data_IF_662789491640
#
_entry.id   IF_662789491640
#
_cell.length_a   1.000
_cell.length_b   1.000
_cell.length_c   1.000
_cell.angle_alpha   90.00
_cell.angle_beta   90.00
_cell.angle_gamma   90.00
#
_symmetry.space_group_name_H-M   'P 1'
#
loop_
_entity.id
_entity.type
_entity.pdbx_description
1 polymer ?
#
# COMPACT_ATOMS: atom_id res chain seq x y z
N UNK A 1 52.52 7.77 7.24
CA UNK A 1 51.85 8.44 7.46
C UNK A 1 50.80 8.68 6.19
N UNK A 2 49.58 7.72 6.21
CA UNK A 2 48.47 8.30 5.31
C UNK A 2 47.18 8.66 6.15
N UNK A 3 46.71 9.53 6.25
CA UNK A 3 45.81 10.34 6.59
C UNK A 3 44.63 9.42 5.54
N UNK A 4 43.59 8.80 5.80
CA UNK A 4 42.75 8.59 5.37
C UNK A 4 41.75 9.76 6.02
N UNK A 5 41.03 10.24 4.10
CA UNK A 5 40.28 11.32 4.60
C UNK A 5 38.81 10.46 4.21
N UNK A 6 38.49 10.89 5.60
CA UNK A 6 36.71 10.64 5.89
C UNK A 6 35.50 11.21 4.91
N UNK A 7 35.03 10.21 3.75
CA UNK A 7 34.34 10.83 3.21
C UNK A 7 32.96 11.25 4.07
N UNK A 8 32.78 12.61 4.55
CA UNK A 8 31.10 13.19 5.14
C UNK A 8 30.62 12.89 3.96
N UNK A 9 29.46 12.39 4.10
CA UNK A 9 28.17 12.07 2.86
C UNK A 9 28.17 13.63 2.63
N UNK A 10 27.87 14.13 1.74
CA UNK A 10 27.54 15.16 1.14
C UNK A 10 26.27 15.63 1.63
N UNK A 11 25.80 16.78 2.21
CA UNK A 11 24.28 17.19 2.54
C UNK A 11 23.53 17.13 1.76
N UNK A 12 22.42 16.64 1.94
CA UNK A 12 21.22 16.12 0.91
C UNK A 12 20.91 17.76 0.75
N UNK A 13 21.71 17.99 -0.96
CA UNK A 13 20.82 19.16 -1.32
C UNK A 13 19.52 19.56 -1.35
N UNK A 14 19.32 20.81 -0.15
CA UNK A 14 18.10 21.09 0.05
C UNK A 14 17.59 21.54 -1.15
N UNK A 15 16.14 21.41 -1.31
CA UNK A 15 15.34 22.32 -3.00
C UNK A 15 15.12 23.60 -2.84
N UNK A 16 16.21 24.11 -4.09
CA UNK A 16 15.90 25.67 -3.71
C UNK A 16 14.41 26.43 -4.23
N UNK A 17 14.14 25.30 -4.82
CA UNK A 17 12.42 25.49 -5.13
C UNK A 17 11.33 23.91 -4.83
N UNK A 18 10.55 24.66 -3.96
CA UNK A 18 9.25 23.29 -4.02
C UNK A 18 8.79 23.73 -5.50
N UNK A 19 8.22 22.19 -5.85
CA UNK A 19 7.48 21.92 -7.21
C UNK A 19 5.57 22.23 -7.05
N UNK A 20 5.57 23.25 -7.98
CA UNK A 20 3.93 23.33 -7.74
C UNK A 20 3.15 22.24 -8.17
N UNK A 21 2.16 21.34 -7.76
CA UNK A 21 1.85 20.20 -8.11
C UNK A 21 0.34 20.85 -9.10
N UNK A 22 0.39 20.26 -10.56
CA UNK A 22 -0.13 20.20 -11.60
C UNK A 22 -0.85 18.82 -12.64
N UNK A 23 -1.52 19.22 -13.09
CA UNK A 23 -1.49 17.64 -14.46
C UNK A 23 -0.65 16.96 -14.92
N UNK A 24 -0.50 16.37 -15.20
CA UNK A 24 0.27 15.41 -16.55
C UNK A 24 1.62 15.83 -16.18
N UNK A 25 2.14 15.22 -16.73
CA UNK A 25 3.86 14.89 -16.73
C UNK A 25 4.63 16.06 -17.21
N UNK A 26 5.67 16.58 -16.71
CA UNK A 26 6.36 17.80 -16.40
C UNK A 26 8.12 17.14 -16.90
N UNK A 27 8.66 18.01 -17.81
CA UNK A 27 9.89 17.48 -18.04
C UNK A 27 10.80 18.42 -16.67
N UNK A 28 10.67 19.09 -16.32
CA UNK A 28 11.60 20.05 -14.84
C UNK A 28 10.69 20.39 -13.60
N UNK A 29 11.36 20.16 -12.43
CA UNK A 29 10.71 20.70 -11.58
C UNK A 29 10.08 22.41 -11.50
N UNK A 30 10.36 22.83 -12.29
CA UNK A 30 10.51 24.17 -12.83
C UNK A 30 9.16 24.17 -13.25
N UNK A 31 8.70 23.60 -14.10
CA UNK A 31 7.19 23.54 -14.86
C UNK A 31 6.15 23.23 -14.10
N UNK A 32 6.16 22.95 -12.55
CA UNK A 32 5.10 22.22 -11.96
C UNK A 32 5.82 20.73 -11.92
N UNK A 33 5.02 19.78 -10.96
CA UNK A 33 5.10 18.30 -10.74
C UNK A 33 3.87 17.69 -10.80
N UNK A 34 3.66 16.34 -11.26
CA UNK A 34 2.61 15.46 -10.79
C UNK A 34 2.99 15.00 -9.67
N UNK A 35 1.78 14.18 -8.77
CA UNK A 35 2.36 13.69 -7.55
C UNK A 35 3.53 12.82 -7.56
N UNK A 36 3.85 11.89 -8.76
CA UNK A 36 4.46 10.96 -8.27
C UNK A 36 5.91 11.45 -8.86
N UNK A 37 6.00 12.68 -9.59
CA UNK A 37 7.58 13.45 -10.07
C UNK A 37 7.77 14.17 -8.54
N UNK A 38 6.82 14.65 -7.70
CA UNK A 38 7.20 15.09 -6.48
C UNK A 38 7.75 14.60 -5.38
N UNK A 39 7.02 12.91 -5.62
CA UNK A 39 7.19 11.80 -4.40
C UNK A 39 8.85 11.54 -5.41
N UNK A 40 8.86 11.61 -6.25
CA UNK A 40 10.58 11.10 -6.60
C UNK A 40 11.70 12.32 -6.33
N UNK A 41 11.39 13.35 -6.38
CA UNK A 41 12.06 14.58 -5.96
C UNK A 41 12.59 14.30 -4.84
N UNK A 42 11.33 14.28 -3.55
CA UNK A 42 11.98 14.41 -2.49
C UNK A 42 12.46 12.88 -2.20
N UNK A 43 12.21 11.45 -2.44
CA UNK A 43 13.17 10.66 -2.59
C UNK A 43 14.62 10.56 -2.96
N UNK A 44 14.83 12.07 -3.06
CA UNK A 44 16.08 12.14 -3.77
C UNK A 44 16.29 11.23 -4.92
N UNK A 45 15.51 10.67 -5.96
CA UNK A 45 15.91 9.94 -7.19
C UNK A 45 15.46 10.90 -8.54
N UNK A 46 15.70 10.17 -9.54
CA UNK A 46 15.73 11.17 -10.76
C UNK A 46 14.30 11.32 -10.93
N UNK A 47 14.11 12.27 -11.55
CA UNK A 47 13.08 13.35 -11.59
C UNK A 47 12.02 12.22 -12.52
N UNK A 48 11.03 11.78 -12.31
CA UNK A 48 10.05 10.45 -12.89
C UNK A 48 9.08 10.65 -12.31
N UNK A 49 7.44 10.47 -13.35
CA UNK A 49 6.44 10.34 -12.73
C UNK A 49 6.09 8.24 -12.59
N UNK A 50 7.29 8.53 -13.28
CA UNK A 50 7.67 6.54 -12.40
C UNK A 50 8.70 6.15 -11.58
N UNK A 51 8.63 6.87 -10.41
CA UNK A 51 9.68 6.46 -9.38
C UNK A 51 9.78 5.18 -8.80
N UNK A 52 11.38 4.59 -8.69
CA UNK A 52 11.13 3.27 -7.86
C UNK A 52 10.80 2.79 -6.46
N UNK A 53 10.78 5.05 -5.63
CA UNK A 53 10.32 4.65 -4.35
C UNK A 53 8.67 4.28 -3.73
N UNK A 54 8.32 3.86 -5.04
CA UNK A 54 6.32 3.48 -4.77
C UNK A 54 5.95 2.30 -5.70
N UNK A 55 5.78 1.59 -5.40
CA UNK A 55 4.88 0.98 -5.95
C UNK A 55 4.48 1.14 -7.01
N UNK A 56 4.53 -0.24 -8.15
CA UNK A 56 4.06 0.78 -9.77
C UNK A 56 2.14 1.34 -9.38
N UNK A 57 1.39 0.11 -9.05
CA UNK A 57 0.30 0.68 -9.05
C UNK A 57 -0.47 1.68 -7.79
N UNK A 58 0.25 1.78 -6.68
CA UNK A 58 0.15 2.74 -5.82
C UNK A 58 0.60 4.11 -7.06
N UNK A 59 1.79 4.42 -7.66
CA UNK A 59 2.04 5.36 -8.74
C UNK A 59 0.81 5.73 -9.78
N UNK A 60 0.52 4.31 -10.22
CA UNK A 60 -0.62 4.55 -11.37
C UNK A 60 -1.81 5.19 -10.35
N UNK A 61 -2.26 5.06 -9.83
CA UNK A 61 -3.82 5.42 -8.89
C UNK A 61 -2.95 7.14 -8.51
N UNK A 62 -2.02 7.24 -7.93
CA UNK A 62 -1.55 8.53 -7.32
C UNK A 62 -1.52 9.59 -8.49
N UNK A 63 -0.76 9.30 -9.71
CA UNK A 63 -1.13 10.00 -11.24
C UNK A 63 -2.79 10.35 -11.44
N UNK A 64 -3.39 9.22 -11.63
CA UNK A 64 -4.66 9.17 -12.71
C UNK A 64 -5.90 10.02 -11.11
N UNK A 65 -5.26 9.72 -9.73
CA UNK A 65 -6.04 10.88 -8.99
C UNK A 65 -5.84 12.60 -9.04
N UNK A 66 -4.84 12.76 -9.11
CA UNK A 66 -4.14 14.01 -8.99
C UNK A 66 -4.55 14.39 -10.31
N UNK A 67 -4.50 14.09 -11.41
CA UNK A 67 -5.13 14.24 -13.08
C UNK A 67 -6.57 14.46 -12.66
N UNK A 68 -6.99 14.18 -12.34
CA UNK A 68 -8.65 13.91 -11.98
C UNK A 68 -9.06 15.16 -10.96
N UNK A 69 -8.02 15.36 -10.14
CA UNK A 69 -8.53 16.52 -8.75
C UNK A 69 -8.39 17.78 -9.47
N UNK A 70 -9.62 18.16 -9.34
CA UNK A 70 -9.60 20.03 -9.79
C UNK A 70 -8.46 20.77 -9.31
N UNK A 71 -8.11 21.83 -10.25
CA UNK A 71 -6.94 22.89 -9.74
C UNK A 71 -7.23 23.09 -8.53
N UNK A 72 -8.38 23.80 -7.94
CA UNK A 72 -8.64 24.29 -6.94
C UNK A 72 -8.50 23.49 -5.47
N UNK A 73 -8.45 22.35 -5.74
CA UNK A 73 -8.45 20.89 -4.63
C UNK A 73 -7.05 20.61 -4.86
N UNK A 74 -6.13 20.68 -6.05
CA UNK A 74 -4.79 19.53 -6.16
C UNK A 74 -3.96 19.49 -4.45
N UNK A 75 -4.01 20.99 -4.09
CA UNK A 75 -2.78 21.38 -3.49
C UNK A 75 -3.59 20.28 -1.79
N UNK A 76 -4.24 19.74 -1.62
CA UNK A 76 -4.95 19.55 -0.53
C UNK A 76 -4.36 17.63 -0.73
N UNK A 77 -3.65 17.54 -2.13
CA UNK A 77 -2.97 15.93 -2.11
C UNK A 77 -1.64 16.32 -1.77
N UNK A 78 -1.03 17.54 -1.50
CA UNK A 78 0.52 17.72 -0.66
C UNK A 78 1.11 16.71 0.14
N UNK A 79 0.39 16.55 1.39
CA UNK A 79 0.53 16.78 2.74
C UNK A 79 0.49 14.73 2.51
N UNK A 80 -0.15 14.16 1.45
CA UNK A 80 0.21 12.94 1.28
C UNK A 80 1.11 12.15 0.32
N UNK A 81 1.82 13.29 0.07
CA UNK A 81 3.22 12.89 -1.07
C UNK A 81 4.07 12.17 -0.22
N UNK A 82 4.64 12.40 0.78
CA UNK A 82 5.67 12.02 1.82
C UNK A 82 5.27 10.26 2.10
N UNK A 83 4.16 10.25 1.76
CA UNK A 83 2.87 8.97 2.73
C UNK A 83 3.36 7.66 1.32
N UNK A 84 3.77 7.85 0.44
CA UNK A 84 3.76 7.00 -0.51
C UNK A 84 5.48 6.48 -0.87
N UNK A 85 6.41 7.27 -0.40
CA UNK A 85 7.90 7.11 -0.25
C UNK A 85 8.87 6.10 0.61
N UNK A 86 8.91 4.48 0.41
CA UNK A 86 8.95 3.10 0.76
C UNK A 86 7.63 2.52 0.28
N UNK A 87 7.02 3.02 -0.13
CA UNK A 87 5.83 2.02 -0.11
C UNK A 87 6.23 0.48 -1.46
N UNK A 88 7.18 -0.10 -1.10
CA UNK A 88 7.99 -0.75 -2.52
C UNK A 88 7.88 -2.41 -2.04
N UNK A 89 7.72 -3.48 -2.52
CA UNK A 89 7.93 -4.80 -2.71
C UNK A 89 6.85 -5.26 -3.64
N UNK A 90 6.39 -6.45 -3.53
CA UNK A 90 5.82 -7.49 -4.42
C UNK A 90 4.83 -8.18 -4.05
N UNK A 91 4.51 -8.05 -2.45
CA UNK A 91 3.23 -8.86 -2.33
C UNK A 91 2.46 -8.73 -3.39
N UNK A 92 1.64 -10.16 -3.32
CA UNK A 92 0.45 -10.18 -4.41
C UNK A 92 -0.86 -9.51 -3.97
N UNK A 93 -0.83 -9.22 -2.85
CA UNK A 93 -2.07 -8.66 -2.20
C UNK A 93 -2.39 -7.28 -2.41
N UNK A 94 -1.05 -6.81 -2.40
CA UNK A 94 -1.22 -5.10 -2.34
C UNK A 94 -1.96 -4.81 -3.82
N UNK A 95 -1.84 -5.27 -5.25
CA UNK A 95 -2.80 -5.23 -6.59
C UNK A 95 -4.08 -5.40 -6.34
N UNK A 96 -4.49 -6.37 -5.62
CA UNK A 96 -6.12 -6.78 -5.28
C UNK A 96 -6.79 -5.91 -4.32
N UNK A 97 -6.00 -5.48 -3.41
CA UNK A 97 -6.31 -4.45 -2.15
C UNK A 97 -6.80 -3.34 -3.05
N UNK A 98 -5.38 -2.36 -3.49
CA UNK A 98 -5.82 -1.37 -4.50
C UNK A 98 -7.20 -1.00 -5.09
N UNK A 99 -7.29 -2.50 -6.29
CA UNK A 99 -8.39 -2.61 -6.76
C UNK A 99 -9.61 -2.64 -6.12
N UNK A 100 -9.89 -3.38 -5.21
CA UNK A 100 -10.93 -3.81 -4.55
C UNK A 100 -11.25 -2.30 -4.10
N UNK A 101 -10.50 -1.53 -3.22
CA UNK A 101 -10.81 -0.44 -2.81
C UNK A 101 -11.32 1.06 -3.49
N UNK A 102 -10.45 0.98 -5.19
CA UNK A 102 -10.68 1.60 -6.00
C UNK A 102 -12.17 1.71 -6.49
N UNK A 103 -12.41 0.17 -6.67
CA UNK A 103 -13.71 -0.16 -6.95
C UNK A 103 -15.01 0.21 -6.52
N UNK A 104 -14.80 -0.19 -5.22
CA UNK A 104 -15.58 -0.40 -3.63
C UNK A 104 -15.75 1.06 -3.69
N UNK A 105 -14.97 1.92 -3.88
CA UNK A 105 -15.23 3.73 -3.87
C UNK A 105 -16.30 4.09 -4.97
N UNK A 106 -15.85 3.94 -6.08
CA UNK A 106 -16.57 4.34 -7.57
C UNK A 106 -17.97 3.43 -7.48
N UNK A 107 -18.29 2.40 -6.74
CA UNK A 107 -19.46 1.78 -7.66
C UNK A 107 -20.48 2.47 -7.24
N UNK A 108 -20.90 3.02 -5.91
CA UNK A 108 -22.25 3.54 -5.72
C UNK A 108 -22.19 4.87 -6.87
N UNK A 109 -21.28 5.61 -7.36
CA UNK A 109 -21.46 6.46 -7.54
C UNK A 109 -21.63 6.76 -9.32
N UNK A 110 -20.24 5.39 -9.89
CA UNK A 110 -20.48 5.56 -11.35
C UNK A 110 -21.92 5.27 -12.12
N UNK A 111 -21.49 5.54 -13.31
CA UNK A 111 -22.73 4.85 -14.48
C UNK A 111 -23.04 3.75 -14.38
N UNK A 112 -24.10 2.94 -15.30
CA UNK A 112 -24.99 1.88 -15.00
C UNK A 112 -23.55 0.96 -15.80
N UNK A 113 -22.76 1.01 -16.47
CA UNK A 113 -21.84 0.58 -17.47
C UNK A 113 -20.76 0.10 -16.80
N UNK A 114 -20.17 1.18 -16.21
CA UNK A 114 -18.97 1.42 -15.13
C UNK A 114 -19.17 0.49 -13.70
N UNK A 115 -20.46 0.54 -13.60
CA UNK A 115 -20.95 -0.30 -12.15
C UNK A 115 -20.72 -1.92 -12.40
N UNK A 116 -21.36 -2.33 -13.70
CA UNK A 116 -21.09 -3.49 -14.28
C UNK A 116 -19.46 -3.86 -14.25
N UNK A 117 -18.91 -3.19 -14.47
CA UNK A 117 -17.25 -3.45 -15.06
C UNK A 117 -16.84 -3.36 -13.72
N UNK A 118 -17.46 -2.70 -12.46
CA UNK A 118 -16.21 -2.74 -11.12
C UNK A 118 -17.08 -3.98 -10.26
N UNK A 119 -18.27 -4.00 -10.63
CA UNK A 119 -19.13 -5.26 -9.30
C UNK A 119 -18.13 -7.03 -10.12
N UNK A 120 -17.90 -6.58 -11.24
CA UNK A 120 -17.38 -8.27 -11.96
C UNK A 120 -15.61 -8.00 -11.26
N UNK A 121 -15.14 -6.71 -11.56
CA UNK A 121 -13.33 -6.16 -10.30
C UNK A 121 -13.44 -6.57 -9.33
N UNK A 122 -14.25 -6.56 -8.67
CA UNK A 122 -14.74 -6.82 -6.86
C UNK A 122 -14.63 -8.26 -6.57
N UNK A 123 -15.98 -8.80 -6.93
CA UNK A 123 -15.77 -10.22 -7.17
C UNK A 123 -14.56 -10.74 -7.76
N UNK A 124 -14.23 -10.61 -8.70
CA UNK A 124 -12.78 -11.18 -9.23
C UNK A 124 -11.70 -10.89 -8.02
N UNK A 125 -11.66 -10.24 -7.01
CA UNK A 125 -10.60 -9.55 -6.12
C UNK A 125 -10.76 -10.44 -5.00
N UNK A 126 -12.22 -10.26 -4.61
CA UNK A 126 -12.80 -11.10 -3.55
C UNK A 126 -11.72 -12.50 -3.87
N UNK A 127 -12.41 -13.79 -4.75
CA UNK A 127 -12.21 -14.71 -4.76
C UNK A 127 -10.90 -15.00 -4.96
N UNK A 128 -9.97 -14.13 -5.50
CA UNK A 128 -8.27 -14.06 -5.98
C UNK A 128 -8.04 -13.96 -4.07
N UNK A 129 -8.39 -13.14 -3.41
CA UNK A 129 -8.30 -12.83 -2.04
C UNK A 129 -8.14 -14.10 -1.42
N UNK A 130 -9.16 -14.72 -1.47
CA UNK A 130 -9.53 -15.97 -0.66
C UNK A 130 -8.85 -17.14 -1.43
N UNK A 131 -8.19 -16.64 -2.12
CA UNK A 131 -6.89 -18.19 -2.70
C UNK A 131 -5.43 -17.75 -2.38
N UNK A 132 -5.00 -16.46 -1.34
CA UNK A 132 -3.75 -16.25 -1.09
C UNK A 132 -3.78 -16.05 0.40
N UNK A 133 -3.06 -16.56 0.79
CA UNK A 133 -2.34 -16.66 2.61
C UNK A 133 -2.20 -15.31 3.08
N UNK A 134 -2.76 -15.44 4.12
CA UNK A 134 -2.69 -13.58 5.29
C UNK A 134 -3.92 -12.99 5.38
N UNK A 135 -4.23 -12.37 7.03
CA UNK A 135 -5.16 -11.54 7.15
C UNK A 135 -5.54 -10.31 6.36
N UNK A 136 -7.09 -10.72 5.81
CA UNK A 136 -7.77 -9.81 5.41
C UNK A 136 -7.45 -7.73 6.09
N UNK A 137 -7.21 -7.12 5.39
CA UNK A 137 -7.47 -5.90 6.19
C UNK A 137 -9.11 -6.10 6.78
N UNK A 138 -8.81 -5.09 7.70
CA UNK A 138 -10.41 -5.22 9.25
C UNK A 138 -11.21 -4.54 8.07
N UNK A 139 -12.01 -4.64 8.23
CA UNK A 139 -13.76 -3.85 7.45
C UNK A 139 -13.34 -4.01 5.69
N UNK A 140 -12.55 -4.84 5.29
CA UNK A 140 -12.67 -5.15 3.53
C UNK A 140 -13.80 -5.75 3.20
N UNK A 141 -14.66 -6.99 3.76
CA UNK A 141 -15.51 -7.36 3.72
C UNK A 141 -16.94 -6.25 3.80
N UNK A 142 -17.05 -5.77 5.19
CA UNK A 142 -18.18 -4.83 5.66
C UNK A 142 -18.03 -3.43 4.12
N UNK A 143 -16.87 -2.95 3.81
CA UNK A 143 -16.56 -2.34 2.15
C UNK A 143 -17.61 -2.82 1.30
N UNK A 144 -16.68 -4.05 1.10
CA UNK A 144 -17.34 -4.75 -0.11
C UNK A 144 -19.02 -4.94 0.23
N UNK A 145 -19.34 -5.19 1.40
CA UNK A 145 -20.80 -5.26 1.15
C UNK A 145 -21.98 -3.99 1.23
N UNK A 146 -21.17 -3.25 1.68
CA UNK A 146 -21.43 -1.45 1.73
C UNK A 146 -21.44 -1.01 0.70
N UNK A 147 -20.66 -1.48 -0.77
CA UNK A 147 -20.67 -1.03 -1.72
C UNK A 147 -21.39 -1.83 -2.69
N UNK A 148 -21.90 -2.99 -2.35
CA UNK A 148 -23.07 -3.81 -3.30
C UNK A 148 -24.44 -3.42 -2.65
N UNK A 149 -24.65 -2.68 -1.46
CA UNK A 149 -25.84 -2.28 -0.73
C UNK A 149 -26.33 -1.26 -1.20
N UNK A 150 -25.63 -0.09 -2.11
CA UNK A 150 -26.00 0.75 -2.59
C UNK A 150 -26.31 0.31 -4.53
N UNK A 151 -25.90 -1.14 -4.98
CA UNK A 151 -25.99 -1.43 -5.93
C UNK A 151 -26.87 -2.79 -6.30
N UNK A 152 -27.43 -3.26 -5.65
CA UNK A 152 -27.76 -4.16 -5.81
C UNK A 152 -28.02 -5.21 -6.77
N UNK A 153 -29.20 -4.33 -8.10
CA UNK A 153 -29.07 -5.20 -9.64
C UNK A 153 -27.74 -5.58 -9.80
N UNK A 154 -26.84 -4.02 -10.06
CA UNK A 154 -25.43 -4.82 -10.32
C UNK A 154 -24.87 -5.80 -9.91
N UNK A 155 -24.56 -6.08 -8.53
CA UNK A 155 -24.50 -7.69 -7.99
C UNK A 155 -24.73 -8.45 -8.09
N UNK A 156 -26.43 -8.60 -8.67
CA UNK A 156 -27.19 -10.12 -8.80
C UNK A 156 -26.77 -9.85 -10.76
N UNK A 157 -26.64 -9.11 -10.76
CA UNK A 157 -26.13 -9.06 -12.90
C UNK A 157 -24.97 -9.76 -12.61
N UNK A 158 -23.60 -9.30 -11.81
CA UNK A 158 -22.58 -9.50 -11.62
C UNK A 158 -22.15 -10.90 -11.54
N UNK A 159 -23.12 -11.19 -10.74
CA UNK A 159 -22.78 -13.02 -10.08
C UNK A 159 -23.33 -13.81 -11.20
N UNK A 160 -24.53 -13.47 -11.73
CA UNK A 160 -24.96 -14.41 -12.91
C UNK A 160 -23.68 -14.16 -14.41
N UNK A 161 -23.78 -13.11 -14.42
CA UNK A 161 -22.55 -13.37 -15.56
C UNK A 161 -21.09 -13.71 -15.51
N UNK A 162 -20.43 -14.08 -14.54
CA UNK A 162 -19.62 -14.91 -13.80
C UNK A 162 -19.68 -16.28 -13.86
N UNK A 163 -21.05 -16.56 -13.21
CA UNK A 163 -21.67 -17.86 -13.29
C UNK A 163 -21.57 -18.46 -14.77
N UNK A 164 -22.24 -17.54 -16.00
CA UNK A 164 -22.52 -17.82 -17.34
C UNK A 164 -20.86 -18.12 -18.03
N UNK A 165 -19.80 -17.34 -17.49
CA UNK A 165 -18.69 -17.11 -18.14
C UNK A 165 -17.61 -18.34 -18.09
N UNK A 166 -18.31 -19.11 -17.29
CA UNK A 166 -17.67 -20.87 -16.61
C UNK A 166 -15.84 -20.78 -16.45
N UNK A 167 -15.37 -20.96 -17.00
CA UNK A 167 -13.79 -21.42 -17.05
C UNK A 167 -13.07 -20.07 -17.20
N UNK A 168 -13.62 -19.15 -18.10
CA UNK A 168 -12.76 -17.91 -18.04
C UNK A 168 -13.33 -17.31 -16.94
N UNK A 169 -13.42 -17.58 -16.54
CA UNK A 169 -13.67 -16.61 -14.65
C UNK A 169 -12.46 -16.77 -13.91
N UNK A 170 -11.37 -17.93 -14.23
CA UNK A 170 -10.64 -18.57 -13.22
C UNK A 170 -9.30 -18.22 -14.28
N UNK A 171 -8.95 -16.76 -14.94
CA UNK A 171 -7.83 -16.00 -15.34
C UNK A 171 -7.05 -15.25 -14.42
N UNK A 172 -6.16 -15.43 -14.23
CA UNK A 172 -5.04 -14.92 -13.42
C UNK A 172 -5.26 -13.76 -13.08
N UNK A 173 -5.11 -12.72 -12.10
CA UNK A 173 -5.20 -11.46 -11.99
C UNK A 173 -3.83 -10.65 -12.11
N UNK A 174 -3.84 -9.77 -12.86
CA UNK A 174 -2.78 -8.92 -13.71
C UNK A 174 -2.60 -7.60 -13.19
N UNK A 175 -1.01 -6.84 -13.10
CA UNK A 175 -1.13 -5.70 -12.90
C UNK A 175 -2.38 -4.62 -13.85
N UNK A 176 -2.18 -5.31 -15.47
CA UNK A 176 -3.03 -4.40 -16.08
C UNK A 176 -4.48 -4.54 -16.03
N UNK A 177 -4.81 -5.38 -15.43
CA UNK A 177 -6.28 -5.74 -14.64
C UNK A 177 -6.66 -4.75 -13.92
N UNK A 178 -5.91 -4.87 -12.45
CA UNK A 178 -6.14 -3.59 -11.63
C UNK A 178 -5.79 -2.44 -12.27
N UNK A 179 -4.71 -2.01 -13.09
CA UNK A 179 -5.19 -0.71 -14.02
C UNK A 179 -5.89 -0.40 -14.39
N UNK A 180 -6.61 -1.23 -15.13
CA UNK A 180 -7.88 -1.25 -16.08
C UNK A 180 -9.40 -0.88 -14.35
N UNK A 181 -9.28 -1.40 -13.53
CA UNK A 181 -10.37 -1.14 -12.47
C UNK A 181 -9.71 -0.32 -11.96
N UNK A 182 -8.63 0.75 -11.76
CA UNK A 182 -8.12 1.81 -10.88
C UNK A 182 -8.66 2.87 -11.94
N UNK A 183 -8.44 2.79 -13.48
CA UNK A 183 -8.79 3.64 -14.51
C UNK A 183 -10.19 4.15 -14.36
N UNK A 184 -11.51 2.77 -14.31
CA UNK A 184 -12.44 2.85 -14.55
C UNK A 184 -12.98 3.50 -13.26
N UNK A 185 -12.46 3.38 -11.98
CA UNK A 185 -12.91 3.82 -10.77
C UNK A 185 -12.68 5.29 -10.38
N UNK A 186 -11.60 5.34 -11.02
CA UNK A 186 -11.24 7.21 -10.91
C UNK A 186 -11.89 8.29 -11.84
N UNK A 187 -12.20 7.67 -12.78
CA UNK A 187 -12.46 7.92 -13.62
C UNK A 187 -14.49 8.35 -13.46
N UNK A 188 -14.94 7.17 -13.24
CA UNK A 188 -16.44 7.14 -12.62
C UNK A 188 -16.37 7.84 -11.30
N UNK A 189 -15.63 8.22 -10.24
CA UNK A 189 -15.50 8.98 -9.26
C UNK A 189 -15.61 10.41 -10.07
N UNK A 190 -14.26 10.97 -10.99
CA UNK A 190 -14.49 12.47 -11.39
C UNK A 190 -15.49 12.73 -12.41
N UNK A 191 -16.25 11.71 -13.04
CA UNK A 191 -17.50 12.13 -13.64
C UNK A 191 -18.91 12.45 -12.96
N UNK A 192 -19.34 11.38 -12.50
CA UNK A 192 -20.09 11.54 -11.20
C UNK A 192 -20.83 12.62 -11.02
N UNK A 193 -22.03 12.38 -10.74
CA UNK A 193 -22.73 14.00 -10.50
C UNK A 193 -23.37 14.10 -9.32
N UNK A 194 -22.05 13.75 -8.66
CA UNK A 194 -22.02 14.52 -7.00
C UNK A 194 -20.93 15.33 -6.67
N UNK A 195 -21.77 16.18 -5.22
CA UNK A 195 -21.36 17.32 -5.00
C UNK A 195 -19.60 17.77 -4.65
N UNK A 196 -18.80 16.23 -4.06
CA UNK A 196 -17.81 15.90 -3.89
C UNK A 196 -16.90 15.25 -4.82
N UNK A 197 -16.87 14.57 -5.89
CA UNK A 197 -15.69 14.27 -6.37
C UNK A 197 -14.33 14.45 -5.93
N UNK A 198 -13.95 15.89 -5.83
CA UNK A 198 -12.40 15.78 -5.13
C UNK A 198 -11.95 15.20 -3.83
N UNK A 199 -13.10 15.47 -2.82
CA UNK A 199 -12.94 14.82 -1.24
C UNK A 199 -12.81 13.12 -1.92
N UNK A 200 -13.79 12.71 -2.79
CA UNK A 200 -14.14 10.94 -2.77
C UNK A 200 -12.53 10.93 -3.51
N UNK A 201 -11.60 11.65 -4.30
CA UNK A 201 -10.51 11.31 -4.98
C UNK A 201 -9.31 10.89 -3.76
N UNK A 202 -9.32 12.04 -2.96
CA UNK A 202 -8.41 12.30 -2.00
C UNK A 202 -8.73 11.09 -0.77
N UNK A 203 -10.18 10.61 -0.40
CA UNK A 203 -10.41 9.26 0.47
C UNK A 203 -9.56 8.32 -0.80
N UNK A 204 -10.46 8.03 -1.56
CA UNK A 204 -9.41 6.91 -2.17
C UNK A 204 -7.92 6.89 -2.01
N UNK A 205 -7.27 8.05 -2.42
CA UNK A 205 -5.82 7.59 -2.12
C UNK A 205 -5.60 7.44 -0.93
N UNK A 206 -5.43 8.40 0.11
CA UNK A 206 -5.51 8.11 1.53
C UNK A 206 -5.54 6.82 1.70
N UNK A 207 -7.13 6.27 1.62
CA UNK A 207 -7.20 4.79 2.12
C UNK A 207 -6.18 4.00 0.98
N UNK A 208 -5.68 3.86 -0.16
CA UNK A 208 -5.07 3.21 -1.01
C UNK A 208 -3.64 3.34 -0.29
N UNK A 209 -3.26 4.70 0.38
CA UNK A 209 -2.00 4.23 0.88
C UNK A 209 -1.78 3.71 2.52
N UNK A 210 -2.94 4.04 3.11
CA UNK A 210 -3.38 3.07 3.99
C UNK A 210 -2.99 1.67 4.07
N UNK A 211 -3.87 0.96 3.24
CA UNK A 211 -3.96 -0.47 2.48
C UNK A 211 -2.20 -0.82 2.10
N UNK A 212 -1.75 -0.41 1.41
CA UNK A 212 -0.30 -0.25 0.50
C UNK A 212 0.93 -0.80 1.82
N UNK A 213 0.15 0.50 3.02
CA UNK A 213 1.53 0.55 3.78
C UNK A 213 1.19 -0.19 5.12
N UNK A 214 0.20 -0.77 5.20
CA UNK A 214 -0.20 -2.28 6.25
C UNK A 214 0.20 -3.47 5.64
N UNK A 215 0.54 -3.53 4.42
CA UNK A 215 0.74 -5.00 3.63
C UNK A 215 2.07 -4.35 3.37
N UNK A 216 2.82 -3.69 2.98
CA UNK A 216 4.07 -3.91 2.38
C UNK A 216 4.85 -2.98 3.63
N UNK A 217 4.71 -2.84 5.04
CA UNK A 217 4.80 -2.80 6.25
C UNK A 217 6.28 -3.87 6.53
N UNK A 218 7.15 -3.56 6.97
CA UNK A 218 8.38 -4.77 7.22
C UNK A 218 7.62 -5.54 8.22
N UNK A 219 7.46 -6.32 8.59
CA UNK A 219 7.55 -7.89 9.85
C UNK A 219 8.42 -7.61 10.60
N UNK A 220 8.16 -6.76 11.74
CA UNK A 220 8.95 -6.60 13.02
C UNK A 220 9.59 -8.38 13.40
N UNK A 221 11.03 -8.41 13.00
CA UNK A 221 11.37 -9.89 13.69
C UNK A 221 11.00 -9.56 15.18
N UNK A 222 10.09 -10.82 15.65
CA UNK A 222 9.50 -11.56 17.06
C UNK A 222 10.89 -11.59 17.60
N UNK A 223 11.26 -10.58 18.35
CA UNK A 223 12.37 -11.18 19.14
C UNK A 223 11.70 -11.86 20.13
N UNK A 224 12.70 -13.61 20.08
CA UNK A 224 12.35 -14.51 20.97
C UNK A 224 13.37 -14.11 22.02
N UNK A 225 12.36 -14.47 23.09
CA UNK A 225 13.60 -14.14 24.67
C UNK A 225 14.12 -15.11 24.26
N UNK A 226 15.72 -14.69 24.68
CA UNK A 226 17.04 -14.93 24.71
C UNK A 226 16.52 -15.80 26.34
N UNK A 227 16.77 -17.26 26.10
CA UNK A 227 16.89 -18.30 27.64
C UNK A 227 18.74 -17.42 27.85
N UNK A 228 18.24 -16.65 28.64
CA UNK A 228 19.75 -16.82 29.54
C UNK A 228 20.27 -17.81 30.61
N UNK A 229 21.36 -17.88 29.86
CA UNK A 229 22.46 -19.28 30.64
C UNK A 229 22.59 -18.56 31.89
N UNK A 230 21.83 -19.33 33.05
CA UNK A 230 22.18 -19.53 34.50
C UNK A 230 24.04 -20.38 34.48
N UNK A 231 24.90 -19.19 34.53
CA UNK A 231 26.05 -19.76 34.70
C UNK A 231 26.07 -20.06 36.95
N UNK A 232 26.29 -21.50 36.54
CA UNK A 232 26.41 -21.73 38.14
C UNK A 232 27.92 -21.49 38.45
N UNK A 233 28.26 -20.65 39.23
CA UNK A 233 29.57 -20.52 40.19
C UNK A 233 29.68 -21.31 41.59
N UNK A 234 30.59 -22.33 41.27
CA UNK A 234 30.77 -22.74 41.74
C UNK A 234 32.76 -23.23 42.31
N UNK A 235 32.81 -22.54 43.37
CA UNK A 235 34.73 -22.17 43.04
C UNK A 235 35.48 -23.33 44.38
N UNK A 236 35.89 -23.86 44.18
CA UNK A 236 36.70 -24.98 44.87
C UNK A 236 37.16 -24.32 45.68
N UNK A 237 37.23 -25.28 47.37
CA UNK A 237 38.60 -25.23 48.44
C UNK A 237 38.14 -24.75 49.68
N UNK A 238 38.51 -25.34 50.50
CA UNK A 238 39.54 -26.54 50.77
C UNK A 238 39.60 -27.11 51.55
N UNK A 239 39.88 -28.92 52.01
CA UNK A 239 41.04 -29.74 53.51
C UNK A 239 40.98 -29.17 54.54
N UNK A 240 40.34 -30.03 55.21
CA UNK A 240 40.58 -30.35 56.58
C UNK A 240 39.72 -32.00 57.03
N UNK A 241 40.42 -32.71 57.16
CA UNK A 241 40.59 -33.98 57.82
C UNK A 241 42.12 -33.94 59.48
N UNK A 242 41.58 -33.66 60.20
CA UNK A 242 41.33 -34.99 61.06
C UNK A 242 40.43 -35.99 62.05
N UNK A 243 40.16 -36.55 63.01
CA UNK A 243 41.00 -37.94 63.39
C UNK A 243 40.01 -38.92 63.86
N UNK A 244 40.58 -39.86 64.56
CA UNK A 244 39.69 -41.24 64.38
C UNK A 244 39.44 -41.69 65.47
N UNK A 245 38.35 -42.38 66.16
CA UNK A 245 38.04 -43.72 66.73
C UNK A 245 37.19 -43.07 68.14
N UNK A 246 36.28 -43.78 68.31
CA UNK A 246 35.49 -45.06 70.02
C UNK A 246 34.43 -45.51 69.47
N UNK A 247 33.58 -46.60 69.25
CA UNK A 247 33.36 -47.58 69.96
C UNK A 247 31.71 -47.20 70.44
N UNK A 248 30.49 -48.02 69.61
CA UNK A 248 30.72 -49.29 70.60
C UNK A 248 29.45 -50.15 69.33
N UNK A 249 29.11 -51.51 69.43
CA UNK A 249 28.46 -52.71 68.97
C UNK A 249 29.00 -53.67 68.31
#
# INVERSE_FOLDING_TARGET
>A
MNMLKGNSPDPMPVPSLMPVLSRGKHRTPRSGACFMEFASYLAGEAWSDHPACTHPLVASLARMVNDCTSDSSRTRLVPLIPSVIGLTGDNPRVRLLIAVRAATAALPVSSADHQRALAVGILNCERQLEGLDGELPDGLAARIRTAFDAAPETERWAREFIASMGAWSRTKFTDRTAETIIRVSVQGIAEACTPNPDDRLFELLSGVIEDATRVLAPVEPVETPSESVVLADDARGADARPARMRVRG
#
